data_IF_657295876562
#
_entry.id   IF_657295876562
#
_cell.length_a   1.000
_cell.length_b   1.000
_cell.length_c   1.000
_cell.angle_alpha   90.00
_cell.angle_beta   90.00
_cell.angle_gamma   90.00
#
_symmetry.space_group_name_H-M   'P 1'
#
loop_
_entity.id
_entity.type
_entity.pdbx_description
1 polymer ?
#
# COMPACT_ATOMS: atom_id res chain seq x y z
N UNK A 1 36.01 -64.61 47.85
CA UNK A 1 37.41 -64.14 48.24
C UNK A 1 37.13 -62.31 47.94
N UNK A 2 36.86 -61.78 49.01
CA UNK A 2 37.39 -60.15 48.65
C UNK A 2 36.70 -59.54 47.85
N UNK A 3 35.99 -58.43 48.04
CA UNK A 3 35.72 -57.40 48.74
C UNK A 3 36.46 -55.90 47.78
N UNK A 4 35.91 -54.86 47.53
CA UNK A 4 35.70 -53.72 48.42
C UNK A 4 35.02 -53.12 47.04
N UNK A 5 34.04 -52.19 47.11
CA UNK A 5 33.78 -50.72 47.83
C UNK A 5 34.05 -49.61 46.71
N UNK A 6 33.02 -48.92 46.08
CA UNK A 6 33.17 -47.37 46.17
C UNK A 6 32.09 -46.80 44.99
N UNK A 7 31.13 -46.14 46.19
CA UNK A 7 29.88 -45.19 45.28
C UNK A 7 29.71 -44.06 45.41
N UNK A 8 29.41 -43.75 43.96
CA UNK A 8 29.09 -42.05 43.36
C UNK A 8 30.66 -41.28 43.42
N UNK A 9 30.53 -39.87 42.43
CA UNK A 9 28.85 -39.56 42.55
C UNK A 9 28.78 -38.71 40.76
N UNK A 10 27.17 -38.10 40.57
CA UNK A 10 27.12 -37.76 39.21
C UNK A 10 27.40 -36.79 39.03
N UNK A 11 28.45 -36.49 38.14
CA UNK A 11 28.29 -34.89 37.21
C UNK A 11 27.62 -35.39 36.06
N UNK A 12 26.63 -34.16 36.37
CA UNK A 12 26.16 -33.41 35.41
C UNK A 12 26.52 -31.80 34.71
N UNK A 13 26.89 -32.00 33.15
CA UNK A 13 27.16 -30.35 32.90
C UNK A 13 26.70 -30.87 31.44
N UNK A 14 26.16 -29.45 31.14
CA UNK A 14 25.19 -28.49 31.11
C UNK A 14 24.19 -27.87 29.92
N UNK A 15 23.26 -27.73 30.48
CA UNK A 15 21.78 -26.88 29.57
C UNK A 15 22.75 -25.58 29.25
N UNK A 16 22.84 -25.41 27.72
CA UNK A 16 23.48 -24.13 27.33
C UNK A 16 22.08 -22.79 27.51
N UNK A 17 21.64 -22.31 29.04
CA UNK A 17 20.92 -21.36 28.90
C UNK A 17 21.50 -19.97 29.36
N UNK A 18 21.30 -19.41 27.69
CA UNK A 18 21.40 -18.10 27.53
C UNK A 18 21.06 -17.14 28.39
N UNK A 19 21.68 -16.85 29.60
CA UNK A 19 21.54 -15.55 30.21
C UNK A 19 21.95 -14.59 29.64
N UNK A 20 21.10 -14.07 28.93
CA UNK A 20 22.10 -11.98 28.44
C UNK A 20 21.84 -11.18 29.80
N UNK A 21 23.23 -11.08 30.21
CA UNK A 21 24.03 -10.04 31.94
C UNK A 21 23.12 -8.75 31.35
N UNK A 22 22.60 -8.06 31.69
CA UNK A 22 22.40 -6.35 31.13
C UNK A 22 23.35 -5.84 32.09
N UNK A 23 24.58 -5.50 31.18
CA UNK A 23 25.90 -5.00 31.62
C UNK A 23 25.26 -3.88 31.07
N UNK A 24 25.39 -2.64 31.77
CA UNK A 24 25.26 -0.77 31.37
C UNK A 24 26.31 -0.99 31.36
N UNK A 25 26.93 -0.53 30.10
CA UNK A 25 27.56 0.66 29.44
C UNK A 25 27.10 1.73 28.58
N UNK A 26 27.35 2.37 29.22
CA UNK A 26 27.28 4.35 29.04
C UNK A 26 28.39 4.38 27.89
N UNK A 27 27.72 4.32 26.59
CA UNK A 27 28.30 4.80 25.45
C UNK A 27 27.52 6.01 24.92
N UNK A 28 27.90 7.14 24.72
CA UNK A 28 27.52 8.36 24.08
C UNK A 28 28.17 7.95 22.55
N UNK A 29 27.34 7.73 21.94
CA UNK A 29 27.44 7.46 20.71
C UNK A 29 26.23 6.74 19.48
N UNK A 30 24.91 7.38 19.45
CA UNK A 30 23.81 6.79 18.78
C UNK A 30 24.16 7.66 17.58
N UNK A 31 24.84 6.99 16.26
CA UNK A 31 24.50 7.78 15.61
C UNK A 31 23.23 7.43 14.34
N UNK A 32 22.04 8.23 14.78
CA UNK A 32 21.08 8.06 14.46
C UNK A 32 21.10 8.27 13.11
N UNK A 33 20.95 7.56 12.21
CA UNK A 33 20.49 7.81 10.48
C UNK A 33 19.41 8.55 10.33
N UNK A 34 19.25 9.67 10.84
CA UNK A 34 18.11 10.71 10.37
C UNK A 34 17.94 10.26 8.66
N UNK A 35 17.35 9.39 8.35
CA UNK A 35 16.63 9.19 7.24
C UNK A 35 15.51 10.23 6.92
N UNK A 36 16.17 11.83 6.89
CA UNK A 36 15.84 12.85 6.06
C UNK A 36 15.62 13.16 4.75
N UNK A 37 14.92 12.23 4.55
CA UNK A 37 14.55 12.59 2.95
C UNK A 37 14.27 14.47 2.70
N UNK A 38 14.90 15.00 2.52
CA UNK A 38 14.82 16.34 1.74
C UNK A 38 14.25 16.33 0.81
N UNK A 39 13.36 16.36 0.43
CA UNK A 39 12.81 16.65 -0.77
C UNK A 39 12.83 18.13 -0.70
N UNK A 40 14.11 18.67 -1.78
CA UNK A 40 14.43 19.75 -1.55
C UNK A 40 13.15 20.35 -3.21
N UNK A 41 12.36 21.26 -2.50
CA UNK A 41 11.24 22.17 -3.61
C UNK A 41 11.99 23.10 -4.25
N UNK A 42 12.67 22.86 -5.24
CA UNK A 42 13.11 23.83 -6.18
C UNK A 42 11.69 24.72 -6.98
N UNK A 43 11.93 25.73 -6.38
CA UNK A 43 10.99 27.31 -6.99
C UNK A 43 11.56 26.74 -8.33
N UNK A 44 9.28 27.89 -9.01
CA UNK A 44 9.85 27.81 -10.19
C UNK A 44 10.29 28.86 -10.75
N UNK A 45 11.68 29.25 -11.42
CA UNK A 45 11.55 30.23 -12.53
C UNK A 45 11.33 29.52 -14.18
N UNK A 46 10.61 30.19 -14.96
CA UNK A 46 11.04 29.62 -15.96
C UNK A 46 11.42 29.89 -17.30
N UNK A 47 11.59 28.96 -18.68
CA UNK A 47 12.52 29.15 -19.25
C UNK A 47 11.60 28.65 -21.03
N UNK A 48 11.52 29.61 -21.73
CA UNK A 48 10.99 29.45 -22.92
C UNK A 48 11.99 29.11 -24.08
N UNK A 49 11.55 28.29 -24.77
CA UNK A 49 11.85 27.79 -26.75
C UNK A 49 12.91 26.42 -26.89
N UNK A 50 12.11 25.61 -26.96
CA UNK A 50 12.55 25.71 -28.48
C UNK A 50 12.20 24.36 -29.73
N UNK A 51 11.42 23.84 -30.60
CA UNK A 51 10.85 22.81 -30.73
C UNK A 51 12.21 21.45 -31.56
N UNK A 52 12.11 20.46 -31.44
CA UNK A 52 12.19 19.50 -32.15
C UNK A 52 11.54 18.16 -32.89
N UNK A 53 11.03 17.97 -34.12
CA UNK A 53 10.41 16.95 -34.59
C UNK A 53 11.63 15.44 -34.61
N UNK A 54 10.82 14.20 -34.18
CA UNK A 54 11.35 13.45 -34.10
C UNK A 54 10.58 12.28 -34.62
N UNK A 55 10.78 11.25 -35.19
CA UNK A 55 10.29 10.35 -35.81
C UNK A 55 8.66 9.33 -35.71
N UNK A 56 8.52 9.35 -36.37
CA UNK A 56 7.08 8.13 -36.35
C UNK A 56 7.14 6.92 -35.79
N UNK A 57 7.15 6.40 -34.88
CA UNK A 57 6.77 5.00 -34.27
C UNK A 57 5.77 4.30 -34.39
N UNK A 58 5.50 3.44 -35.31
CA UNK A 58 4.37 2.80 -35.22
C UNK A 58 3.81 2.40 -34.08
N UNK A 59 2.98 2.50 -33.80
CA UNK A 59 1.87 2.12 -32.06
C UNK A 59 1.51 0.39 -32.74
N UNK A 60 1.66 -0.83 -32.03
CA UNK A 60 1.01 -1.84 -32.19
C UNK A 60 0.30 -1.86 -30.81
N UNK A 61 -1.39 -1.97 -31.10
CA UNK A 61 -2.77 -1.66 -30.27
C UNK A 61 -2.20 -2.52 -29.97
N UNK A 62 -2.49 -2.69 -28.26
CA UNK A 62 -3.23 -3.38 -27.64
C UNK A 62 -4.05 -4.12 -27.21
N UNK A 63 -4.71 -5.09 -27.57
CA UNK A 63 -6.08 -5.79 -27.79
C UNK A 63 -6.79 -5.78 -26.43
N UNK A 64 -6.39 -5.43 -25.57
CA UNK A 64 -7.40 -5.31 -24.39
C UNK A 64 -7.62 -3.73 -24.17
N UNK A 65 -7.60 -2.84 -24.25
CA UNK A 65 -7.80 -1.67 -24.07
C UNK A 65 -9.17 -0.94 -24.90
N UNK A 66 -10.16 -0.90 -24.44
CA UNK A 66 -11.80 -0.67 -24.66
C UNK A 66 -11.48 0.96 -25.41
N UNK A 67 -11.71 0.84 -26.94
CA UNK A 67 -11.89 1.68 -27.70
C UNK A 67 -12.58 3.20 -26.83
N UNK A 68 -11.53 4.23 -26.53
CA UNK A 68 -12.47 5.68 -25.96
C UNK A 68 -13.31 6.36 -27.52
N UNK A 69 -14.65 5.90 -27.21
CA UNK A 69 -15.09 6.50 -28.12
C UNK A 69 -16.62 7.13 -27.03
N UNK A 70 -16.63 7.97 -26.62
CA UNK A 70 -17.78 9.16 -26.03
C UNK A 70 -17.70 9.38 -24.55
N UNK A 71 -17.27 11.08 -24.16
CA UNK A 71 -17.84 11.62 -22.42
C UNK A 71 -18.70 11.43 -22.58
N UNK A 72 -19.10 10.22 -21.53
CA UNK A 72 -20.58 10.56 -20.58
C UNK A 72 -19.51 10.66 -19.49
N UNK A 73 -19.58 11.59 -18.83
CA UNK A 73 -18.94 11.83 -17.75
C UNK A 73 -20.19 11.70 -16.02
N UNK A 74 -19.58 10.28 -15.98
CA UNK A 74 -20.37 9.56 -14.80
C UNK A 74 -20.22 10.51 -13.40
N UNK A 75 -21.11 10.26 -12.80
CA UNK A 75 -21.33 11.96 -11.43
C UNK A 75 -20.06 11.03 -10.63
N UNK A 76 -19.42 11.61 -10.22
CA UNK A 76 -18.45 11.25 -9.29
C UNK A 76 -19.64 11.23 -8.11
N UNK A 77 -19.06 10.15 -7.45
CA UNK A 77 -20.05 9.23 -6.10
C UNK A 77 -18.14 9.99 -4.88
N UNK A 78 -19.26 11.26 -4.51
CA UNK A 78 -19.13 11.45 -3.16
C UNK A 78 -19.17 10.98 -2.56
N UNK A 79 -17.70 10.80 -1.77
CA UNK A 79 -17.84 9.72 -0.08
C UNK A 79 -18.52 10.37 0.71
N UNK A 80 -19.39 9.98 1.43
CA UNK A 80 -20.33 10.28 2.80
C UNK A 80 -19.31 11.55 3.28
N UNK A 81 -19.98 12.83 3.40
CA UNK A 81 -19.47 14.23 3.65
C UNK A 81 -19.33 13.96 5.43
N UNK A 82 -20.04 13.11 6.28
CA UNK A 82 -19.97 13.10 7.18
C UNK A 82 -19.45 11.75 7.83
N UNK A 83 -18.08 11.91 8.41
CA UNK A 83 -17.80 10.47 9.21
C UNK A 83 -18.74 10.12 9.96
N UNK A 84 -18.83 8.61 10.12
CA UNK A 84 -20.10 7.92 11.45
C UNK A 84 -19.07 8.53 12.58
N UNK A 85 -20.61 8.86 13.44
CA UNK A 85 -19.49 8.93 14.51
C UNK A 85 -18.85 7.99 15.36
N UNK A 86 -17.72 8.51 15.98
CA UNK A 86 -16.46 8.19 17.01
C UNK A 86 -17.23 7.47 17.79
N UNK A 87 -16.82 6.08 17.72
CA UNK A 87 -17.74 5.24 18.76
C UNK A 87 -18.74 4.02 18.68
N UNK A 88 -19.11 4.17 17.18
CA UNK A 88 -19.33 3.09 16.98
C UNK A 88 -19.49 1.91 16.47
N UNK A 89 -19.82 0.65 17.03
CA UNK A 89 -19.37 -0.63 16.54
C UNK A 89 -19.31 -0.74 15.13
N UNK A 90 -19.06 -1.80 13.96
CA UNK A 90 -18.84 -1.94 12.74
C UNK A 90 -19.93 -2.05 12.59
N UNK A 91 -21.00 -3.05 13.13
CA UNK A 91 -22.35 -3.32 13.24
C UNK A 91 -23.38 -2.46 13.24
N UNK A 92 -23.23 -1.56 14.45
CA UNK A 92 -24.10 0.03 14.27
C UNK A 92 -23.66 0.46 12.64
N UNK A 93 -22.54 0.48 12.43
CA UNK A 93 -22.52 1.59 11.54
C UNK A 93 -22.76 0.74 9.70
N UNK A 94 -22.98 -0.40 9.72
CA UNK A 94 -24.02 -1.04 9.17
C UNK A 94 -24.93 -0.69 8.89
N UNK A 95 -25.52 -1.08 10.03
CA UNK A 95 -27.07 -1.06 10.37
C UNK A 95 -27.43 0.72 9.65
N UNK A 96 -26.96 1.41 10.20
CA UNK A 96 -27.15 3.02 9.46
C UNK A 96 -26.74 2.95 8.39
N UNK A 97 -25.89 2.53 7.36
CA UNK A 97 -25.68 2.95 6.36
C UNK A 97 -26.92 1.21 5.54
N UNK A 98 -27.31 0.41 6.15
CA UNK A 98 -28.67 -0.39 5.40
C UNK A 98 -29.87 0.67 5.65
N UNK A 99 -30.08 1.19 6.86
CA UNK A 99 -30.91 2.35 6.46
C UNK A 99 -30.86 3.50 5.47
N UNK A 100 -29.97 3.87 5.65
CA UNK A 100 -29.62 5.22 4.94
C UNK A 100 -29.84 5.07 3.35
N UNK A 101 -29.75 4.05 2.66
CA UNK A 101 -29.48 3.40 1.10
C UNK A 101 -30.58 2.38 1.37
N UNK A 102 -31.44 1.85 1.84
CA UNK A 102 -32.34 1.13 1.69
C UNK A 102 -33.34 1.35 0.50
N UNK A 103 -34.08 2.44 -0.01
CA UNK A 103 -34.62 2.96 -0.79
C UNK A 103 -34.48 2.35 -1.97
N UNK A 104 -32.87 2.41 -2.30
CA UNK A 104 -32.02 2.80 -3.16
C UNK A 104 -30.80 1.40 -3.66
N UNK A 105 -31.29 0.66 -2.65
CA UNK A 105 -30.07 -1.19 -2.68
C UNK A 105 -30.55 -1.51 -3.83
N UNK A 106 -31.29 -2.39 -4.64
CA UNK A 106 -32.32 -2.52 -5.30
C UNK A 106 -31.37 -2.22 -7.17
N UNK A 107 -31.39 -1.00 -7.04
CA UNK A 107 -30.47 0.01 -8.32
C UNK A 107 -29.31 0.03 -8.36
N UNK A 108 -28.52 -0.16 -7.16
CA UNK A 108 -27.07 0.04 -7.15
C UNK A 108 -26.29 -1.30 -7.45
N UNK A 109 -25.12 -1.24 -8.07
CA UNK A 109 -23.76 -2.21 -8.66
C UNK A 109 -23.54 -2.24 -7.33
N UNK A 110 -22.81 -3.92 -7.71
CA UNK A 110 -22.28 -4.09 -6.60
C UNK A 110 -20.92 -3.70 -6.76
N UNK A 111 -20.27 -2.71 -6.80
CA UNK A 111 -19.12 -1.68 -7.15
C UNK A 111 -19.56 -0.56 -6.09
N UNK A 112 -20.91 -0.10 -6.08
CA UNK A 112 -21.27 1.01 -5.38
C UNK A 112 -21.60 0.59 -4.14
N UNK A 113 -22.00 -0.74 -4.21
CA UNK A 113 -22.23 -0.89 -2.78
C UNK A 113 -21.21 -1.29 -1.73
N UNK A 114 -20.24 -2.24 -2.61
CA UNK A 114 -18.28 -2.09 -1.80
C UNK A 114 -18.48 -0.85 -0.96
N UNK A 115 -18.06 0.29 -1.81
CA UNK A 115 -17.71 1.35 -1.58
C UNK A 115 -18.40 2.53 -0.86
N UNK A 116 -19.92 2.23 -0.87
CA UNK A 116 -20.65 2.44 0.34
C UNK A 116 -20.90 1.59 1.80
N UNK A 117 -20.00 0.55 1.68
CA UNK A 117 -20.18 0.02 3.07
C UNK A 117 -21.70 -0.90 3.20
N UNK A 118 -22.22 -1.22 2.01
CA UNK A 118 -23.54 -2.10 1.91
C UNK A 118 -23.04 -3.71 1.22
N UNK A 119 -24.23 -4.20 1.97
CA UNK A 119 -23.50 -5.28 1.54
C UNK A 119 -23.26 -5.70 -0.18
N UNK A 120 -22.01 -6.28 -0.66
CA UNK A 120 -21.98 -7.04 -1.93
C UNK A 120 -21.49 -8.11 -2.83
N UNK A 121 -21.75 -8.50 -3.36
CA UNK A 121 -21.36 -9.82 -4.12
C UNK A 121 -19.35 -9.57 -4.50
N UNK A 122 -19.03 -10.28 -3.65
CA UNK A 122 -17.29 -9.79 -4.53
C UNK A 122 -16.82 -10.53 -5.87
N UNK A 123 -17.72 -12.05 -5.72
CA UNK A 123 -17.49 -12.50 -7.15
C UNK A 123 -18.66 -12.17 -8.12
N UNK A 124 -18.96 -10.83 -8.38
CA UNK A 124 -19.64 -9.97 -9.46
C UNK A 124 -18.66 -9.83 -10.39
N UNK A 125 -18.63 -10.21 -11.71
CA UNK A 125 -17.58 -10.44 -13.22
C UNK A 125 -17.23 -8.65 -13.06
N UNK A 126 -17.84 -7.73 -12.84
CA UNK A 126 -17.35 -6.07 -12.75
C UNK A 126 -15.68 -6.68 -11.98
N UNK A 127 -16.02 -6.48 -10.50
CA UNK A 127 -15.14 -7.00 -9.42
C UNK A 127 -14.29 -7.71 -9.87
N UNK A 128 -14.79 -8.78 -10.23
CA UNK A 128 -13.49 -9.85 -10.82
C UNK A 128 -12.75 -9.00 -11.84
N UNK A 129 -13.09 -8.62 -12.94
CA UNK A 129 -12.27 -8.19 -13.56
C UNK A 129 -10.76 -6.86 -13.46
N UNK A 130 -11.74 -5.88 -12.53
CA UNK A 130 -10.95 -5.22 -11.59
C UNK A 130 -9.53 -5.69 -10.78
N UNK A 131 -10.35 -6.73 -9.62
CA UNK A 131 -8.78 -7.13 -9.32
C UNK A 131 -7.99 -8.08 -10.28
N UNK A 132 -8.21 -8.52 -10.99
CA UNK A 132 -7.51 -8.89 -12.20
C UNK A 132 -6.57 -8.21 -12.98
N UNK A 133 -6.91 -7.24 -13.27
CA UNK A 133 -6.20 -6.11 -13.73
C UNK A 133 -5.42 -5.71 -12.82
N UNK A 134 -5.73 -5.45 -11.36
CA UNK A 134 -4.49 -4.78 -10.10
C UNK A 134 -3.62 -6.01 -9.79
N UNK A 135 -4.00 -7.52 -9.87
CA UNK A 135 -3.11 -8.51 -9.94
C UNK A 135 -1.79 -8.82 -10.89
N UNK A 136 -2.81 -8.53 -12.17
CA UNK A 136 -1.43 -8.86 -13.27
C UNK A 136 -0.43 -7.36 -13.34
N UNK A 137 -1.13 -5.88 -12.96
CA UNK A 137 0.12 -4.72 -12.73
C UNK A 137 0.83 -5.46 -11.48
N UNK A 138 0.05 -5.76 -10.21
CA UNK A 138 0.84 -6.21 -8.72
C UNK A 138 1.94 -7.21 -9.74
N UNK A 139 1.74 -8.04 -10.30
CA UNK A 139 2.26 -9.21 -10.80
C UNK A 139 3.82 -8.65 -11.42
N UNK A 140 3.47 -7.78 -12.54
CA UNK A 140 4.69 -7.21 -13.11
C UNK A 140 5.54 -6.56 -12.04
N UNK A 141 5.10 -5.86 -11.18
CA UNK A 141 5.83 -4.77 -10.03
C UNK A 141 6.57 -5.78 -9.41
N UNK A 142 5.88 -6.90 -8.56
CA UNK A 142 7.00 -7.55 -7.85
C UNK A 142 7.94 -8.38 -8.52
N UNK A 143 7.47 -8.88 -9.55
CA UNK A 143 8.77 -9.06 -10.70
C UNK A 143 10.16 -8.83 -11.19
N UNK A 144 9.61 -6.93 -10.96
CA UNK A 144 10.38 -6.16 -11.99
C UNK A 144 11.80 -6.27 -11.03
N UNK A 145 12.66 -5.96 -12.12
CA UNK A 145 14.14 -5.71 -11.56
C UNK A 145 14.62 -5.10 -10.64
N UNK A 146 15.23 -4.84 -9.82
CA UNK A 146 15.58 -3.38 -9.20
C UNK A 146 16.55 -2.72 -10.56
N UNK A 147 16.84 -1.26 -9.88
CA UNK A 147 17.41 -0.65 -10.70
C UNK A 147 18.98 -1.53 -11.00
N UNK A 148 19.40 -1.13 -12.30
CA UNK A 148 20.39 -2.08 -12.70
C UNK A 148 21.65 -1.36 -12.36
N UNK A 149 22.06 -0.10 -11.66
CA UNK A 149 23.14 0.59 -11.16
C UNK A 149 23.24 1.12 -9.97
N UNK A 150 24.22 1.44 -9.13
CA UNK A 150 23.69 2.14 -7.90
C UNK A 150 23.92 3.87 -8.05
N UNK A 151 23.27 4.63 -7.77
CA UNK A 151 23.62 5.78 -7.82
C UNK A 151 24.51 6.64 -7.91
N UNK A 152 25.10 7.07 -9.21
CA UNK A 152 26.32 8.07 -9.20
C UNK A 152 26.71 8.92 -8.17
N UNK A 153 27.77 9.10 -8.04
CA UNK A 153 27.80 10.03 -6.46
C UNK A 153 29.38 10.97 -7.23
N UNK A 154 29.02 12.56 -7.03
CA UNK A 154 30.27 13.41 -7.71
C UNK A 154 31.35 13.15 -6.15
N UNK A 155 31.85 13.86 -6.73
CA UNK A 155 33.39 14.15 -5.62
C UNK A 155 32.77 14.67 -4.38
N UNK A 156 32.03 15.75 -4.49
CA UNK A 156 31.12 16.71 -3.14
C UNK A 156 30.30 15.56 -2.44
N UNK A 157 29.50 14.03 -2.69
CA UNK A 157 28.89 13.05 -2.24
C UNK A 157 27.23 13.92 -2.83
N UNK A 158 27.11 14.31 -3.62
CA UNK A 158 25.69 14.49 -4.66
C UNK A 158 25.26 13.32 -5.73
N UNK A 159 24.30 12.88 -5.41
CA UNK A 159 23.90 12.07 -6.56
C UNK A 159 23.53 12.73 -7.88
N UNK A 160 24.35 12.34 -8.86
CA UNK A 160 24.57 13.07 -10.36
C UNK A 160 23.86 12.70 -11.31
N UNK A 161 22.96 11.43 -11.24
CA UNK A 161 22.28 10.76 -12.21
C UNK A 161 20.83 11.66 -11.39
N UNK A 162 20.15 12.74 -11.73
CA UNK A 162 19.40 13.53 -11.10
C UNK A 162 17.67 13.38 -11.88
N UNK A 163 17.74 12.39 -13.34
CA UNK A 163 16.64 12.46 -13.73
C UNK A 163 15.77 11.09 -13.40
N UNK A 164 16.79 9.92 -12.59
CA UNK A 164 16.15 8.95 -11.75
C UNK A 164 15.62 9.05 -9.96
N UNK A 165 14.86 8.78 -9.49
CA UNK A 165 14.31 9.02 -8.09
C UNK A 165 15.73 8.54 -7.21
N UNK A 166 15.87 9.26 -6.04
CA UNK A 166 16.91 9.07 -5.11
C UNK A 166 16.90 7.11 -4.60
N UNK A 167 15.60 6.22 -4.57
CA UNK A 167 15.16 5.17 -4.55
C UNK A 167 15.28 4.44 -6.03
N UNK A 168 16.65 4.69 -7.07
CA UNK A 168 16.28 4.03 -7.96
C UNK A 168 16.41 2.51 -8.01
N UNK A 169 16.33 1.63 -7.08
CA UNK A 169 16.97 0.29 -6.36
C UNK A 169 15.55 0.36 -6.39
N UNK A 170 14.22 0.56 -6.02
CA UNK A 170 13.06 0.67 -5.89
C UNK A 170 11.91 1.34 -6.69
N UNK A 171 12.58 2.45 -7.35
CA UNK A 171 11.45 3.39 -7.92
C UNK A 171 11.60 3.56 -8.94
N UNK A 172 12.74 2.72 -10.40
CA UNK A 172 12.61 2.55 -11.59
C UNK A 172 11.21 3.38 -12.45
N UNK A 173 12.07 3.70 -13.90
CA UNK A 173 10.88 4.57 -14.39
C UNK A 173 9.63 3.05 -14.80
N UNK A 174 9.73 1.94 -15.16
CA UNK A 174 9.17 0.76 -15.02
C UNK A 174 7.68 0.90 -13.85
N UNK A 175 8.82 0.90 -12.77
CA UNK A 175 7.92 0.90 -11.32
C UNK A 175 6.60 1.98 -11.54
N UNK A 176 7.61 2.87 -11.79
CA UNK A 176 6.59 4.41 -11.84
C UNK A 176 5.64 4.40 -12.21
N UNK A 177 5.98 3.52 -13.75
CA UNK A 177 4.58 3.76 -14.96
C UNK A 177 3.56 2.46 -13.84
N UNK A 178 3.88 1.53 -13.79
CA UNK A 178 2.65 0.45 -12.81
C UNK A 178 2.12 0.86 -11.63
N UNK A 179 2.71 1.68 -11.08
CA UNK A 179 2.16 2.57 -9.65
C UNK A 179 1.05 3.34 -10.18
N UNK A 180 1.40 4.33 -11.48
CA UNK A 180 0.73 5.56 -11.82
C UNK A 180 -0.63 4.51 -12.79
N UNK A 181 -0.49 3.26 -13.05
CA UNK A 181 -1.75 2.84 -13.86
C UNK A 181 -2.49 1.63 -12.54
N UNK A 182 -2.12 1.15 -11.49
CA UNK A 182 -2.54 0.59 -10.47
C UNK A 182 -2.95 1.28 -9.87
N UNK A 183 -3.08 2.48 -9.22
CA UNK A 183 -3.26 3.16 -8.57
C UNK A 183 -4.04 4.23 -9.25
N UNK A 184 -3.86 4.78 -10.33
CA UNK A 184 -5.00 5.72 -10.99
C UNK A 184 -4.21 7.10 -10.70
N UNK A 185 -2.83 7.26 -10.69
CA UNK A 185 -1.91 8.73 -10.69
C UNK A 185 -1.54 9.06 -11.73
N UNK A 186 -1.60 10.29 -11.75
CA UNK A 186 -0.25 11.41 -12.30
C UNK A 186 0.78 11.26 -12.30
N UNK A 187 1.54 11.40 -13.65
CA UNK A 187 2.96 10.72 -13.51
C UNK A 187 3.85 12.01 -12.53
N UNK A 188 3.47 13.05 -12.03
CA UNK A 188 3.47 13.77 -10.84
C UNK A 188 3.42 12.71 -9.25
N UNK A 189 2.84 12.61 -9.34
CA UNK A 189 2.10 11.46 -7.78
C UNK A 189 2.48 10.68 -7.83
N UNK A 190 3.05 10.07 -9.21
CA UNK A 190 3.93 8.61 -9.27
C UNK A 190 5.57 8.57 -8.55
N UNK A 191 5.57 9.15 -8.75
CA UNK A 191 7.34 10.03 -7.86
C UNK A 191 7.36 9.68 -7.15
N UNK A 192 5.86 10.26 -5.93
CA UNK A 192 6.24 10.41 -4.63
C UNK A 192 5.47 9.19 -4.03
N UNK A 193 5.29 8.30 -4.19
CA UNK A 193 4.90 7.01 -3.92
C UNK A 193 5.56 5.61 -4.33
N UNK A 194 6.26 5.18 -3.05
CA UNK A 194 7.35 4.41 -3.29
C UNK A 194 6.81 3.19 -2.20
N UNK A 195 7.11 2.09 -2.77
CA UNK A 195 6.53 0.45 -2.23
C UNK A 195 7.93 -0.40 -2.44
N UNK A 196 8.21 -0.53 -1.57
CA UNK A 196 9.09 -2.38 -1.58
C UNK A 196 8.38 -3.30 -1.71
N UNK A 197 8.87 -3.86 -3.08
CA UNK A 197 8.21 -5.27 -3.23
C UNK A 197 8.64 -6.51 -2.28
N UNK A 198 7.53 -7.47 -2.41
CA UNK A 198 6.53 -7.65 -2.84
C UNK A 198 5.37 -6.36 -1.85
N UNK A 199 4.79 -6.12 -2.66
CA UNK A 199 3.19 -5.61 -2.34
C UNK A 199 1.90 -6.55 -2.56
N UNK A 200 0.45 -6.31 -1.88
CA UNK A 200 -0.17 -7.09 -2.53
C UNK A 200 -1.22 -5.49 -2.35
N UNK A 201 -2.27 -5.53 -3.55
CA UNK A 201 -3.57 -4.92 -3.56
C UNK A 201 -4.62 -5.17 -3.77
N UNK A 202 -6.24 -5.05 -3.41
CA UNK A 202 -7.10 -6.11 -3.99
C UNK A 202 -7.55 -5.08 -5.36
N UNK A 203 -7.74 -3.77 -5.54
CA UNK A 203 -8.36 -3.04 -6.69
C UNK A 203 -6.95 -1.88 -6.89
N UNK A 204 -6.31 -1.45 -6.05
CA UNK A 204 -5.69 -0.06 -6.22
C UNK A 204 -5.85 1.20 -6.28
N UNK A 205 -7.19 1.24 -7.01
CA UNK A 205 -7.18 2.28 -7.70
C UNK A 205 -7.75 3.14 -6.59
N UNK A 206 -8.40 2.39 -5.83
CA UNK A 206 -9.62 2.74 -4.40
C UNK A 206 -8.61 3.72 -3.14
N UNK A 207 -7.36 3.23 -3.67
CA UNK A 207 -6.16 3.95 -2.59
C UNK A 207 -6.04 5.75 -2.20
N UNK A 208 -5.93 6.37 -2.01
CA UNK A 208 -6.10 7.82 -2.59
C UNK A 208 -4.50 8.56 -1.29
N UNK A 209 -3.62 8.92 -2.37
CA UNK A 209 -2.60 9.18 -1.98
C UNK A 209 -2.58 10.93 -1.51
N UNK A 210 -2.41 11.38 -0.40
CA UNK A 210 -2.26 12.73 -0.72
C UNK A 210 -0.84 13.68 -0.96
N UNK A 211 0.08 12.81 -0.26
CA UNK A 211 1.63 13.48 -0.85
C UNK A 211 2.60 12.33 -0.96
N UNK A 212 3.96 12.60 -0.38
CA UNK A 212 4.73 11.45 -0.15
C UNK A 212 4.54 10.42 1.19
N UNK A 213 4.78 9.33 0.22
CA UNK A 213 4.54 8.21 0.58
C UNK A 213 5.55 6.68 0.80
N UNK A 214 5.65 6.14 1.97
CA UNK A 214 6.84 5.26 1.59
C UNK A 214 5.96 3.75 2.22
N UNK A 215 6.31 2.65 1.64
CA UNK A 215 6.12 1.40 2.45
C UNK A 215 7.36 0.53 2.16
N UNK A 216 7.74 0.22 3.33
CA UNK A 216 8.73 -1.36 3.63
C UNK A 216 7.97 -2.55 2.91
N UNK A 217 8.87 -3.40 2.78
CA UNK A 217 8.11 -4.98 1.86
C UNK A 217 6.97 -5.14 2.50
N UNK A 218 6.26 -6.21 2.44
CA UNK A 218 5.45 -7.11 2.65
C UNK A 218 3.83 -5.88 3.00
N UNK A 219 4.14 -5.18 2.00
CA UNK A 219 2.64 -4.02 2.49
C UNK A 219 1.30 -5.15 1.55
N UNK A 220 -0.02 -4.47 2.50
CA UNK A 220 -0.90 -5.47 2.17
C UNK A 220 -2.53 -4.10 2.01
N UNK A 221 -2.95 -3.66 1.04
CA UNK A 221 -3.85 -3.33 1.92
C UNK A 221 -5.17 -4.02 0.64
N UNK A 222 -6.30 -4.18 1.26
CA UNK A 222 -7.51 -4.73 0.81
C UNK A 222 -8.50 -3.35 0.74
N UNK A 223 -8.54 -2.52 -0.34
CA UNK A 223 -9.01 -1.20 -0.65
C UNK A 223 -10.26 -1.47 -1.82
N UNK A 224 -10.84 -2.62 -0.58
CA UNK A 224 -12.63 -2.54 -1.68
C UNK A 224 -13.45 -1.31 -1.01
N UNK A 225 -13.29 -0.52 -0.22
CA UNK A 225 -13.76 0.53 -0.29
C UNK A 225 -12.14 2.11 0.23
N UNK A 226 -12.67 3.17 0.06
CA UNK A 226 -11.67 4.56 0.09
C UNK A 226 -10.71 3.58 1.16
N UNK A 227 -9.43 3.87 0.93
CA UNK A 227 -8.30 3.90 1.78
C UNK A 227 -7.42 5.66 1.24
N UNK A 228 -8.00 6.13 2.40
CA UNK A 228 -6.87 8.04 2.43
C UNK A 228 -5.50 7.36 3.19
N UNK A 229 -4.57 7.64 2.45
CA UNK A 229 -3.14 8.00 3.17
C UNK A 229 -2.91 9.19 2.65
N UNK A 230 -2.24 10.38 4.06
CA UNK A 230 -1.94 11.01 4.50
C UNK A 230 -0.49 11.94 3.49
N UNK A 231 0.26 13.11 3.50
CA UNK A 231 1.45 13.32 3.09
C UNK A 231 1.88 12.82 4.11
N UNK A 232 3.70 12.51 3.94
CA UNK A 232 4.66 12.50 4.74
C UNK A 232 4.44 10.89 5.64
N UNK A 233 3.62 10.05 4.48
CA UNK A 233 3.30 8.40 5.96
C UNK A 233 4.00 7.88 5.51
N UNK A 234 4.85 7.20 6.59
CA UNK A 234 5.91 6.21 6.07
C UNK A 234 5.12 4.78 6.94
N UNK A 235 5.27 3.36 5.94
CA UNK A 235 4.83 2.08 6.89
C UNK A 235 6.77 1.60 6.91
N UNK A 236 5.95 0.85 8.37
CA UNK A 236 7.30 -0.34 8.47
C UNK A 236 7.08 -1.44 7.63
N UNK A 237 7.88 -2.98 7.42
CA UNK A 237 7.70 -3.67 6.81
C UNK A 237 6.41 -4.73 7.29
N UNK A 238 5.92 -5.67 6.45
CA UNK A 238 4.43 -5.84 6.81
C UNK A 238 3.49 -5.40 7.18
N UNK A 239 2.87 -4.35 6.82
CA UNK A 239 1.61 -3.33 7.39
C UNK A 239 0.58 -3.51 6.66
N UNK A 240 -0.42 -4.15 7.30
CA UNK A 240 -1.76 -4.70 6.63
C UNK A 240 -2.77 -3.37 6.98
N UNK A 241 -3.22 -3.23 5.60
CA UNK A 241 -4.57 -2.26 5.70
C UNK A 241 -6.27 -2.87 5.02
N UNK A 242 -7.06 -3.09 5.75
CA UNK A 242 -8.28 -4.01 5.83
C UNK A 242 -9.41 -2.94 5.89
N UNK A 243 -9.69 -2.37 4.47
CA UNK A 243 -10.99 -1.95 4.19
C UNK A 243 -12.23 -2.82 3.75
N UNK A 244 -11.84 -3.84 3.31
CA UNK A 244 -12.89 -5.49 3.15
C UNK A 244 -13.04 -5.71 4.91
N UNK A 245 -14.25 -6.23 4.88
CA UNK A 245 -14.78 -7.28 6.11
C UNK A 245 -15.34 -7.76 5.53
N UNK A 246 -16.00 -8.78 6.54
CA UNK A 246 -17.62 -9.24 6.77
C UNK A 246 -18.32 -8.62 8.00
N UNK A 247 -19.74 -8.67 7.28
CA UNK A 247 -20.38 -8.60 8.74
C UNK A 247 -20.61 -9.53 9.54
N UNK A 248 -20.79 -9.65 10.88
CA UNK A 248 -20.81 -10.66 12.13
C UNK A 248 -22.25 -11.39 11.94
N UNK A 249 -22.76 -11.15 10.97
CA UNK A 249 -24.20 -11.88 10.86
C UNK A 249 -23.77 -12.92 10.32
N UNK A 250 -24.62 -14.37 10.56
CA UNK A 250 -23.97 -15.82 9.65
C UNK A 250 -24.61 -15.60 8.90
N UNK A 251 -26.20 -15.34 8.70
CA UNK A 251 -26.45 -15.47 7.17
C UNK A 251 -26.12 -14.34 6.41
N UNK A 252 -25.71 -13.38 6.21
CA UNK A 252 -25.24 -12.27 5.70
C UNK A 252 -23.55 -13.42 4.64
N UNK A 253 -23.34 -13.85 5.75
CA UNK A 253 -21.78 -14.12 5.51
C UNK A 253 -22.01 -15.64 4.47
N UNK A 254 -23.06 -16.48 4.68
CA UNK A 254 -23.27 -17.43 4.76
C UNK A 254 -23.66 -17.50 3.07
N UNK A 255 -24.65 -16.65 2.70
CA UNK A 255 -25.00 -15.96 1.31
C UNK A 255 -23.83 -15.18 0.16
N UNK A 256 -22.24 -15.41 0.98
CA UNK A 256 -21.43 -14.81 0.13
C UNK A 256 -21.33 -13.55 0.23
N UNK A 257 -21.89 -12.52 0.85
CA UNK A 257 -21.79 -10.67 0.94
C UNK A 257 -20.79 -10.84 1.85
N UNK A 258 -20.04 -9.44 1.69
CA UNK A 258 -18.80 -8.96 1.86
C UNK A 258 -19.20 -7.19 2.42
N UNK A 259 -18.63 -6.57 2.81
CA UNK A 259 -18.83 -5.21 3.41
C UNK A 259 -17.24 -4.41 3.35
N UNK A 260 -17.53 -3.44 3.42
CA UNK A 260 -15.99 -2.38 3.56
C UNK A 260 -16.43 -1.22 4.22
N UNK A 261 -15.50 -0.79 4.75
CA UNK A 261 -15.57 0.47 5.49
C UNK A 261 -14.19 1.53 5.36
N UNK A 262 -14.18 2.59 4.82
CA UNK A 262 -13.34 3.42 4.82
C UNK A 262 -11.98 3.76 5.54
N UNK A 263 -10.85 3.52 5.25
CA UNK A 263 -9.51 3.40 6.49
C UNK A 263 -9.22 4.99 6.08
N UNK A 264 -8.85 5.76 6.96
CA UNK A 264 -8.24 7.12 6.72
C UNK A 264 -6.64 7.07 7.70
N UNK A 265 -5.84 7.56 7.14
CA UNK A 265 -4.33 7.86 7.85
C UNK A 265 -3.73 9.40 7.56
N UNK A 266 -3.47 9.88 9.07
CA UNK A 266 -3.64 11.45 8.96
C UNK A 266 -1.85 11.57 8.57
N UNK A 267 -1.87 13.01 8.34
CA UNK A 267 -0.51 13.43 7.62
C UNK A 267 0.91 12.83 8.55
N UNK A 268 1.99 13.18 8.43
CA UNK A 268 2.99 12.37 8.69
C UNK A 268 3.15 11.37 9.67
N UNK A 269 2.10 10.63 9.69
CA UNK A 269 1.72 9.10 10.30
C UNK A 269 3.05 8.28 9.98
N UNK A 270 3.66 7.43 10.86
CA UNK A 270 4.62 6.22 10.84
C UNK A 270 4.12 5.45 11.77
N UNK A 271 3.90 4.21 11.17
CA UNK A 271 3.36 3.25 11.24
C UNK A 271 3.72 1.55 11.47
N UNK A 272 4.48 1.45 12.71
CA UNK A 272 4.96 0.30 12.81
C UNK A 272 5.14 -0.92 12.42
N UNK A 273 6.09 -1.51 11.79
CA UNK A 273 6.01 -3.04 11.19
C UNK A 273 5.05 -3.88 12.10
N UNK A 274 4.79 -5.01 10.86
CA UNK A 274 3.59 -5.83 11.08
C UNK A 274 2.53 -5.20 12.07
N UNK A 275 2.01 -4.51 11.36
CA UNK A 275 0.75 -3.60 12.60
C UNK A 275 -0.60 -3.71 11.58
N UNK A 276 -1.44 -3.98 11.81
CA UNK A 276 -2.95 -4.05 11.61
C UNK A 276 -3.55 -2.91 11.63
N UNK A 277 -4.12 -2.75 10.51
CA UNK A 277 -5.30 -1.55 10.42
C UNK A 277 -6.44 -1.85 9.72
N UNK A 278 -7.88 -1.49 10.47
CA UNK A 278 -9.40 -2.66 10.52
C UNK A 278 -10.06 -1.27 10.92
#
# INVERSE_FOLDING_TARGET
MSSKEGRTPKEGLPSLGCTQSLRRHSAKSSVGLRFRLRFDMHDSEGDKRAGRTGPEGTFVADPYLPDDNGSDMEPSLEPPTQPLKVGFTATQRFDALDARYADRLAGMSMEERGLLGLPYMPNDPKLMAQRLRARQLEYEYNHSPPGASPPSIDRQGNVVDAEESPLHDVANRQRQRIIGQLFDLSKEMSKRVFLEPPFHVDFGFNIKFKGDFFANAGLCILDVAEVTIGQGVLFGPAVHIYAATHSVSVTERSEGFERALPVSIGDDCWVGGNSCIM
#
